data_IF_524151570271
#
_entry.id   IF_524151570271
#
_cell.length_a   1.000
_cell.length_b   1.000
_cell.length_c   1.000
_cell.angle_alpha   90.00
_cell.angle_beta   90.00
_cell.angle_gamma   90.00
#
_symmetry.space_group_name_H-M   'P 1'
#
loop_
_entity.id
_entity.type
_entity.pdbx_description
1 polymer ?
#
# COMPACT_ATOMS: atom_id res chain seq x y z
N UNK A 1 -0.40 2.09 -15.67
CA UNK A 1 -0.02 0.27 -14.94
C UNK A 1 -1.82 -0.47 -14.83
N UNK A 2 -1.56 -0.84 -15.80
CA UNK A 2 -2.80 -2.12 -16.00
C UNK A 2 -2.69 -3.16 -15.19
N UNK A 3 -3.61 -3.61 -14.21
CA UNK A 3 -3.34 -4.98 -13.79
C UNK A 3 -3.79 -5.92 -14.75
N UNK A 4 -2.87 -7.07 -14.86
CA UNK A 4 -2.65 -7.87 -15.76
C UNK A 4 -3.37 -9.29 -14.80
N UNK A 5 -4.40 -9.13 -14.92
CA UNK A 5 -5.83 -10.17 -14.28
C UNK A 5 -6.69 -10.44 -15.54
N UNK A 6 -6.11 -12.29 -15.61
CA UNK A 6 -6.73 -12.60 -16.67
C UNK A 6 -8.49 -12.52 -16.30
N UNK A 7 -9.17 -12.17 -15.30
CA UNK A 7 -10.39 -12.19 -15.04
C UNK A 7 -11.07 -10.70 -15.33
N UNK A 8 -11.98 -10.74 -16.08
CA UNK A 8 -13.30 -9.92 -16.54
C UNK A 8 -13.78 -8.80 -15.06
N UNK A 9 -13.11 -8.63 -14.67
CA UNK A 9 -13.89 -7.27 -13.46
C UNK A 9 -13.98 -6.13 -13.56
N UNK A 10 -14.84 -5.56 -13.63
CA UNK A 10 -14.51 -3.57 -13.84
C UNK A 10 -13.93 -3.06 -12.98
N UNK A 11 -14.15 -3.58 -11.44
CA UNK A 11 -13.55 -3.04 -9.76
C UNK A 11 -12.66 -4.02 -9.49
N UNK A 12 -11.52 -3.60 -8.82
CA UNK A 12 -10.53 -3.94 -7.65
C UNK A 12 -10.50 -3.37 -6.59
N UNK A 13 -9.89 -4.03 -5.52
CA UNK A 13 -9.87 -2.97 -4.61
C UNK A 13 -8.16 -3.50 -4.35
N UNK A 14 -7.85 -2.15 -3.69
CA UNK A 14 -6.19 -2.24 -3.16
C UNK A 14 -6.52 -2.32 -1.26
N UNK A 15 -5.27 -3.72 -1.12
CA UNK A 15 -5.36 -3.26 0.26
C UNK A 15 -4.66 -2.78 0.83
N UNK A 16 -4.17 -1.67 1.81
CA UNK A 16 -3.38 -1.20 2.62
C UNK A 16 -3.42 -1.19 4.04
N UNK A 17 -1.62 -1.33 4.23
CA UNK A 17 -1.55 -1.46 5.83
C UNK A 17 -1.61 -0.05 6.26
N UNK A 18 -2.70 0.55 7.41
CA UNK A 18 -2.53 1.71 8.17
C UNK A 18 -1.04 2.02 8.59
N UNK A 19 -0.30 3.04 8.44
CA UNK A 19 1.04 3.22 9.01
C UNK A 19 0.81 4.52 10.31
N UNK A 20 1.21 4.53 11.62
CA UNK A 20 1.56 5.30 12.10
C UNK A 20 1.80 7.08 11.21
N UNK A 21 1.87 8.31 11.91
CA UNK A 21 1.70 9.88 11.33
C UNK A 21 3.57 9.51 11.37
N UNK A 22 4.03 9.19 12.52
CA UNK A 22 5.60 9.49 11.95
C UNK A 22 6.45 8.67 10.28
N UNK A 23 5.51 7.54 9.98
CA UNK A 23 5.97 7.25 8.59
C UNK A 23 5.32 8.10 7.71
N UNK A 24 3.83 7.92 7.38
CA UNK A 24 3.20 8.63 7.20
C UNK A 24 3.36 9.67 6.08
N UNK A 25 3.15 10.58 7.41
CA UNK A 25 3.42 12.03 7.08
C UNK A 25 5.51 12.69 6.16
N UNK A 26 5.82 12.23 6.64
CA UNK A 26 7.14 12.30 6.16
C UNK A 26 7.34 12.08 4.92
N UNK A 27 6.95 10.87 4.54
CA UNK A 27 6.51 10.29 3.26
C UNK A 27 5.60 10.93 2.07
N UNK A 28 5.05 11.10 2.91
CA UNK A 28 3.89 12.17 1.81
C UNK A 28 4.56 13.43 1.59
N UNK A 29 5.06 13.54 2.38
CA UNK A 29 5.35 15.63 1.74
C UNK A 29 6.85 15.34 1.04
N UNK A 30 7.66 14.05 1.08
CA UNK A 30 8.68 13.67 -0.21
C UNK A 30 8.15 13.57 -1.05
N UNK A 31 6.88 13.07 -1.74
CA UNK A 31 6.02 12.67 -2.54
C UNK A 31 5.30 14.08 -3.32
N UNK A 32 5.14 14.92 -2.13
CA UNK A 32 4.28 16.07 -2.69
C UNK A 32 5.54 16.87 -3.49
N UNK A 33 7.04 16.79 -2.65
CA UNK A 33 7.58 17.86 -3.02
C UNK A 33 8.36 17.19 -4.17
N UNK A 34 8.86 15.93 -4.35
CA UNK A 34 9.83 15.57 -5.51
C UNK A 34 8.89 14.81 -6.94
N UNK A 35 7.78 14.45 -6.26
CA UNK A 35 7.23 13.66 -7.88
C UNK A 35 5.80 14.87 -8.21
N UNK A 36 5.29 14.52 -9.76
CA UNK A 36 4.76 14.94 -10.35
C UNK A 36 2.84 14.86 -9.72
N UNK A 37 2.11 15.74 -9.38
CA UNK A 37 1.17 15.80 -8.30
C UNK A 37 -0.10 15.09 -8.99
N UNK A 38 0.02 14.76 -10.12
CA UNK A 38 -1.07 13.72 -11.28
C UNK A 38 -0.58 12.40 -10.63
N UNK A 39 0.13 12.15 -10.33
CA UNK A 39 0.53 10.82 -9.44
C UNK A 39 0.42 10.69 -8.40
N UNK A 40 0.46 11.64 -7.21
CA UNK A 40 0.18 11.41 -5.53
C UNK A 40 -1.34 11.34 -5.65
N UNK A 41 -1.97 10.43 -6.39
CA UNK A 41 -3.10 10.78 -5.63
C UNK A 41 -4.10 10.01 -4.74
N UNK A 42 -3.29 9.30 -3.82
CA UNK A 42 -3.34 9.10 -2.14
C UNK A 42 -1.79 9.19 -1.71
N UNK A 43 -2.05 9.57 -0.49
CA UNK A 43 -1.33 9.33 0.81
C UNK A 43 -0.02 8.41 0.51
N UNK A 44 1.19 8.25 1.24
CA UNK A 44 2.27 7.34 1.26
C UNK A 44 0.84 6.26 2.46
N UNK A 45 1.05 5.07 1.53
CA UNK A 45 0.59 3.55 2.16
C UNK A 45 1.48 2.61 1.76
N UNK A 46 2.07 1.45 2.43
CA UNK A 46 2.28 0.42 1.99
C UNK A 46 1.09 -0.45 1.57
N UNK A 47 1.18 -1.34 0.00
CA UNK A 47 0.41 -1.88 -0.81
C UNK A 47 0.38 -3.21 0.16
N UNK A 48 -0.59 -4.12 0.73
CA UNK A 48 -0.71 -5.62 0.88
C UNK A 48 -1.07 -6.42 -0.75
N UNK A 49 -1.87 -6.10 -0.86
CA UNK A 49 -2.90 -6.59 -2.46
C UNK A 49 -3.14 -5.48 -2.96
N UNK A 50 -2.52 -4.96 -4.23
CA UNK A 50 -2.77 -4.81 -5.56
C UNK A 50 -3.59 -4.27 -6.63
N UNK A 51 -4.59 -5.99 -6.03
CA UNK A 51 -6.16 -6.15 -6.95
C UNK A 51 -6.96 -7.38 -5.96
N UNK A 52 -7.53 -7.15 -5.29
CA UNK A 52 -8.77 -7.77 -4.78
C UNK A 52 -9.54 -7.65 -5.82
N UNK A 53 -10.27 -8.67 -5.70
CA UNK A 53 -11.47 -9.25 -6.80
C UNK A 53 -13.09 -8.50 -6.20
N UNK A 54 -13.80 -8.03 -6.53
CA UNK A 54 -14.87 -7.14 -6.59
C UNK A 54 -15.99 -8.50 -6.08
N UNK A 55 -15.93 -9.39 -6.41
CA UNK A 55 -17.06 -10.69 -6.86
C UNK A 55 -16.66 -11.34 -5.07
N UNK A 56 -15.28 -11.18 -4.40
CA UNK A 56 -15.06 -12.03 -3.75
C UNK A 56 -15.02 -11.06 -2.21
N UNK A 57 -15.66 -9.90 -2.43
CA UNK A 57 -15.92 -8.96 -0.69
C UNK A 57 -15.85 -9.28 -0.09
N UNK A 58 -17.09 -10.15 0.32
CA UNK A 58 -17.72 -10.69 1.41
C UNK A 58 -16.50 -11.74 2.07
N UNK A 59 -15.85 -12.63 1.13
CA UNK A 59 -14.77 -13.35 1.46
C UNK A 59 -13.52 -12.79 1.89
N UNK A 60 -12.68 -11.67 1.32
CA UNK A 60 -11.66 -11.21 1.48
C UNK A 60 -12.23 -10.35 2.84
N UNK A 61 -13.01 -9.36 2.82
CA UNK A 61 -13.40 -8.85 4.31
C UNK A 61 -13.49 -10.01 5.64
N UNK A 62 -14.53 -11.13 5.46
CA UNK A 62 -14.41 -11.95 6.37
C UNK A 62 -12.83 -12.14 6.73
N UNK A 63 -12.06 -12.67 5.81
CA UNK A 63 -10.94 -13.15 6.13
C UNK A 63 -9.77 -11.88 6.70
N UNK A 64 -9.61 -11.07 6.44
CA UNK A 64 -8.91 -9.42 6.77
C UNK A 64 -9.43 -9.27 7.85
N UNK A 65 -10.77 -9.34 8.66
CA UNK A 65 -11.26 -9.52 9.72
C UNK A 65 -10.89 -10.51 11.01
N UNK A 66 -10.87 -11.62 10.42
CA UNK A 66 -10.08 -12.37 11.25
C UNK A 66 -9.19 -12.65 11.77
N UNK A 67 -7.80 -12.49 10.71
CA UNK A 67 -6.68 -12.45 10.42
C UNK A 67 -6.14 -11.13 11.55
N UNK A 68 -7.11 -9.97 11.15
CA UNK A 68 -7.22 -8.24 12.05
C UNK A 68 -7.29 -8.76 14.09
N UNK A 69 -8.19 -9.44 13.77
CA UNK A 69 -8.42 -10.30 14.92
C UNK A 69 -7.02 -10.36 16.06
N UNK A 70 -6.45 -11.66 15.23
CA UNK A 70 -5.27 -12.47 16.03
C UNK A 70 -4.01 -11.81 15.43
N UNK A 71 -3.95 -10.65 14.60
CA UNK A 71 -3.04 -10.22 13.98
C UNK A 71 -2.20 -8.46 15.87
N UNK A 72 -1.26 -8.97 16.24
CA UNK A 72 -1.11 -8.02 17.26
C UNK A 72 -0.33 -6.88 16.33
N UNK A 73 -0.33 -5.79 16.28
CA UNK A 73 0.90 -4.36 16.27
C UNK A 73 1.68 -4.63 15.94
N UNK A 74 2.55 -4.30 14.97
CA UNK A 74 4.05 -4.70 14.71
C UNK A 74 4.37 -3.34 14.51
N UNK A 75 6.00 -3.15 14.67
CA UNK A 75 6.72 -1.97 14.44
C UNK A 75 7.39 -1.96 12.94
N UNK A 76 7.11 -1.44 12.19
CA UNK A 76 7.87 -1.13 11.23
C UNK A 76 8.55 0.38 11.31
N UNK A 77 9.44 0.14 9.88
CA UNK A 77 10.38 1.31 10.14
C UNK A 77 10.50 1.44 8.50
N UNK A 78 11.08 2.79 8.30
CA UNK A 78 11.63 2.74 6.49
C UNK A 78 13.44 2.67 6.76
N UNK A 79 13.94 1.96 5.95
CA UNK A 79 15.28 1.50 5.89
C UNK A 79 15.52 2.64 4.66
N UNK A 80 17.00 1.96 3.91
CA UNK A 80 17.50 2.69 3.01
C UNK A 80 16.62 3.49 1.39
N UNK A 81 16.78 5.02 0.85
CA UNK A 81 16.30 4.64 -0.27
C UNK A 81 17.02 4.53 -1.00
N UNK A 82 16.10 3.52 -2.29
CA UNK A 82 17.46 3.02 -3.33
C UNK A 82 16.30 3.59 -4.60
N UNK A 83 17.09 3.57 -5.75
CA UNK A 83 17.07 3.81 -7.35
C UNK A 83 16.43 3.06 -8.26
N UNK A 84 14.79 3.18 -8.38
CA UNK A 84 14.37 2.42 -9.43
C UNK A 84 15.18 2.96 -11.23
N UNK A 85 14.27 1.91 -12.36
CA UNK A 85 14.59 2.07 -13.34
C UNK A 85 13.99 3.93 -13.91
N UNK A 86 12.62 4.11 -13.25
CA UNK A 86 12.20 5.26 -12.90
C UNK A 86 11.79 5.78 -11.31
N UNK A 87 12.07 6.71 -10.84
CA UNK A 87 12.02 7.41 -9.64
C UNK A 87 12.91 6.37 -8.47
N UNK A 88 12.24 6.46 -7.18
CA UNK A 88 13.11 6.49 -5.72
C UNK A 88 12.25 5.23 -5.18
N UNK A 89 12.66 4.17 -4.44
CA UNK A 89 12.12 3.12 -3.70
C UNK A 89 12.25 3.68 -2.50
N UNK A 90 11.51 3.38 -1.42
CA UNK A 90 11.98 2.92 0.14
C UNK A 90 11.79 1.76 0.73
N UNK A 91 13.03 0.98 0.99
CA UNK A 91 13.13 -0.53 1.91
C UNK A 91 12.16 -0.31 3.40
N UNK A 92 11.39 -1.31 3.39
CA UNK A 92 10.90 -1.29 4.42
C UNK A 92 11.46 -2.38 5.66
N UNK A 93 12.08 -2.00 6.86
CA UNK A 93 12.52 -2.83 7.26
C UNK A 93 11.71 -3.14 8.65
N UNK A 94 12.26 -4.12 9.63
CA UNK A 94 12.00 -4.88 10.75
C UNK A 94 12.59 -3.53 12.05
N UNK A 95 11.79 -2.26 12.51
CA UNK A 95 11.75 -1.84 13.86
C UNK A 95 11.93 -2.54 15.30
#
# INVERSE_FOLDING_TARGET
>A
HTPQTPNLESHVYILTLHTTPSISHPLTQIRSEYFPPHLNRTPAHITLFHALPSSKYSTFDHDITEVAKVTRPYRISTGRPFRLRRGVAILLDAG
#
